data_IF_782020027338
#
_entry.id   IF_782020027338
#
_cell.length_a   1.000
_cell.length_b   1.000
_cell.length_c   1.000
_cell.angle_alpha   90.00
_cell.angle_beta   90.00
_cell.angle_gamma   90.00
#
_symmetry.space_group_name_H-M   'P 1'
#
loop_
_entity.id
_entity.type
_entity.pdbx_description
1 polymer ?
#
# COMPACT_ATOMS: atom_id res chain seq x y z
N UNK A 1 1.37 -6.00 5.68
CA UNK A 1 0.97 -4.83 6.67
C UNK A 1 2.42 -3.93 7.03
N UNK A 2 2.23 -3.21 7.61
CA UNK A 2 3.28 -1.99 7.92
C UNK A 2 4.36 -2.69 9.31
N UNK A 3 3.82 -3.41 9.99
CA UNK A 3 4.24 -4.29 11.03
C UNK A 3 3.43 -5.94 11.22
N UNK A 4 4.19 -6.34 12.27
CA UNK A 4 3.58 -7.35 12.69
C UNK A 4 2.80 -7.04 14.29
N UNK A 5 1.59 -7.38 13.87
CA UNK A 5 0.33 -6.67 14.62
C UNK A 5 -0.73 -7.86 15.04
N UNK A 6 -0.84 -8.20 16.81
CA UNK A 6 -1.94 -8.79 17.42
C UNK A 6 -3.23 -7.85 16.88
N UNK A 7 -4.04 -8.07 15.80
CA UNK A 7 -5.51 -7.75 14.91
C UNK A 7 -6.62 -7.75 15.93
N UNK A 8 -6.91 -6.61 16.00
CA UNK A 8 -8.15 -6.10 16.80
C UNK A 8 -9.16 -5.97 15.83
N UNK A 9 -9.03 -5.22 14.81
CA UNK A 9 -10.32 -5.24 14.50
C UNK A 9 -10.05 -4.92 12.69
N UNK A 10 -10.81 -5.05 11.38
CA UNK A 10 -10.24 -4.52 10.56
C UNK A 10 -12.01 -3.50 10.14
N UNK A 11 -11.81 -2.73 9.31
CA UNK A 11 -12.76 -2.02 8.10
C UNK A 11 -12.54 -2.16 6.63
N UNK A 12 -13.96 -2.00 5.97
CA UNK A 12 -14.03 -1.65 4.68
C UNK A 12 -14.70 -0.24 4.73
N UNK A 13 -14.24 0.22 3.81
CA UNK A 13 -14.83 1.83 3.02
C UNK A 13 -15.09 1.40 1.58
N UNK A 14 -16.04 2.09 0.90
CA UNK A 14 -15.97 2.28 -0.55
C UNK A 14 -15.59 3.83 -0.90
N UNK A 15 -14.78 4.29 -1.47
CA UNK A 15 -14.84 5.30 -1.73
C UNK A 15 -16.10 6.41 -2.36
N UNK A 16 -16.58 5.29 -3.11
CA UNK A 16 -17.63 5.99 -3.61
C UNK A 16 -19.42 6.04 -2.65
N UNK A 17 -19.47 7.01 -2.34
CA UNK A 17 -20.99 7.20 -0.85
C UNK A 17 -21.90 7.83 -0.75
N UNK A 18 -22.76 7.46 -1.74
CA UNK A 18 -23.98 8.77 -1.74
C UNK A 18 -25.30 7.63 -1.11
N UNK A 19 -25.07 7.40 -0.27
CA UNK A 19 -25.79 6.73 0.86
C UNK A 19 -26.54 5.13 0.28
N UNK A 20 -25.51 5.06 -0.88
CA UNK A 20 -26.11 3.93 -1.94
C UNK A 20 -24.38 2.75 -2.04
N UNK A 21 -24.26 1.94 -1.73
CA UNK A 21 -23.42 1.13 -1.95
C UNK A 21 -23.81 0.70 -3.48
N UNK A 22 -22.19 0.67 -4.67
CA UNK A 22 -22.36 0.49 -5.62
C UNK A 22 -22.52 -1.59 -5.92
N UNK A 23 -23.00 -1.44 -6.67
CA UNK A 23 -23.12 -2.83 -6.91
C UNK A 23 -22.12 -4.05 -6.85
N UNK A 24 -21.11 -3.47 -7.37
CA UNK A 24 -19.68 -4.28 -7.85
C UNK A 24 -18.92 -4.03 -6.04
N UNK A 25 -19.44 -3.51 -5.27
CA UNK A 25 -18.58 -3.56 -3.60
C UNK A 25 -19.17 -5.13 -3.50
N UNK A 26 -17.56 -5.45 -2.34
CA UNK A 26 -18.03 -6.14 -1.70
C UNK A 26 -18.91 -6.23 -0.77
N UNK A 27 -19.69 -7.39 -0.68
CA UNK A 27 -20.94 -7.08 0.03
C UNK A 27 -20.20 -8.66 1.54
N UNK A 28 -20.03 -9.73 0.99
CA UNK A 28 -19.97 -10.56 2.33
C UNK A 28 -18.60 -11.19 2.47
N UNK A 29 -17.46 -11.41 3.39
CA UNK A 29 -15.49 -11.41 3.27
C UNK A 29 -15.81 -12.30 4.55
N UNK A 30 -14.56 -12.81 4.50
CA UNK A 30 -13.85 -13.90 5.43
C UNK A 30 -12.35 -12.98 5.09
N UNK A 31 -12.04 -12.84 6.83
CA UNK A 31 -10.49 -12.14 6.86
C UNK A 31 -9.72 -13.56 7.42
N UNK A 32 -8.62 -13.86 6.84
CA UNK A 32 -7.50 -14.78 7.54
C UNK A 32 -6.51 -14.08 7.74
N UNK A 33 -5.38 -14.68 8.52
CA UNK A 33 -4.06 -14.54 8.91
C UNK A 33 -3.11 -15.62 8.00
N UNK A 34 -2.00 -14.59 7.29
CA UNK A 34 -1.29 -16.14 6.88
C UNK A 34 -0.23 -16.36 7.98
N UNK A 35 -0.03 -17.84 8.23
CA UNK A 35 0.91 -18.13 8.99
C UNK A 35 2.43 -18.75 8.49
N UNK A 36 2.23 -18.58 7.16
CA UNK A 36 3.59 -18.49 6.43
C UNK A 36 3.96 -16.94 5.10
N UNK A 37 5.17 -17.15 4.74
CA UNK A 37 4.95 -16.13 3.85
C UNK A 37 3.93 -16.31 2.28
N UNK A 38 3.83 -17.24 2.22
CA UNK A 38 3.14 -17.43 0.76
C UNK A 38 1.51 -17.56 1.21
N UNK A 39 1.14 -17.17 2.84
CA UNK A 39 -0.31 -16.98 3.17
C UNK A 39 -1.08 -19.20 2.87
N UNK A 40 -0.08 -19.80 2.58
CA UNK A 40 -0.97 -21.15 1.73
C UNK A 40 -1.33 -22.09 3.36
N UNK A 41 -0.76 -21.32 4.39
CA UNK A 41 -1.65 -22.30 6.46
C UNK A 41 -1.53 -20.76 6.52
N UNK A 42 -3.45 -20.88 6.97
CA UNK A 42 -4.45 -19.60 7.18
C UNK A 42 -4.98 -19.98 8.12
N UNK A 43 -5.14 -19.30 9.23
CA UNK A 43 -5.70 -18.89 10.50
C UNK A 43 -7.26 -18.14 10.30
N UNK A 44 -8.17 -18.74 10.48
CA UNK A 44 -9.59 -17.86 10.80
C UNK A 44 -9.44 -16.82 11.67
N UNK A 45 -9.61 -15.18 11.10
CA UNK A 45 -9.20 -13.77 12.47
C UNK A 45 -11.01 -13.93 12.45
N UNK A 46 -11.91 -13.72 11.52
CA UNK A 46 -13.07 -13.24 11.44
C UNK A 46 -13.82 -13.94 9.79
N UNK A 47 -14.96 -13.85 10.35
CA UNK A 47 -15.76 -14.46 8.89
C UNK A 47 -16.98 -13.87 8.86
N UNK A 48 -17.83 -13.65 8.02
CA UNK A 48 -18.92 -13.52 7.46
C UNK A 48 -19.40 -12.28 7.69
N UNK A 49 -18.11 -11.39 7.88
CA UNK A 49 -18.07 -10.21 7.66
C UNK A 49 -19.74 -9.42 6.35
N UNK A 50 -20.31 -8.59 6.37
CA UNK A 50 -21.46 -8.09 5.90
C UNK A 50 -21.46 -6.85 5.80
N UNK A 51 -20.79 -6.29 4.80
CA UNK A 51 -20.78 -4.90 4.40
C UNK A 51 -22.12 -4.38 4.18
N UNK A 52 -22.94 -3.60 4.86
CA UNK A 52 -24.31 -3.22 4.68
C UNK A 52 -24.31 -1.85 3.83
N UNK A 53 -25.33 -2.12 3.27
CA UNK A 53 -25.63 -0.87 1.88
C UNK A 53 -26.56 -0.21 2.46
N UNK A 54 -26.95 -0.20 3.87
CA UNK A 54 -28.43 0.71 4.38
C UNK A 54 -27.78 1.12 5.72
N UNK A 55 -26.44 1.83 5.89
CA UNK A 55 -26.14 2.44 7.17
C UNK A 55 -25.81 4.21 6.99
N UNK A 56 -25.27 4.63 8.09
CA UNK A 56 -25.14 6.10 8.05
C UNK A 56 -23.66 6.06 7.88
N UNK A 57 -22.86 5.55 8.15
CA UNK A 57 -21.58 5.14 8.12
C UNK A 57 -20.68 4.65 7.06
N UNK A 58 -20.00 5.24 6.47
CA UNK A 58 -19.46 4.65 4.98
C UNK A 58 -18.37 3.67 5.26
N UNK A 59 -17.75 3.90 6.54
CA UNK A 59 -16.66 3.13 6.76
C UNK A 59 -17.64 2.21 7.73
N UNK A 60 -17.21 0.70 7.31
CA UNK A 60 -17.83 -0.04 9.01
C UNK A 60 -16.64 -1.11 9.37
N UNK A 61 -17.02 -1.15 10.37
CA UNK A 61 -15.17 -1.38 11.49
C UNK A 61 -16.21 -3.06 11.85
N UNK A 62 -15.37 -3.99 11.63
CA UNK A 62 -15.96 -5.37 12.02
C UNK A 62 -14.89 -6.25 13.38
N UNK A 63 -14.75 -6.10 14.68
CA UNK A 63 -13.90 -6.18 15.76
C UNK A 63 -13.75 -7.47 15.54
N UNK A 64 -12.30 -8.06 15.59
CA UNK A 64 -11.70 -9.33 15.56
C UNK A 64 -12.00 -10.07 17.49
N UNK A 65 -12.67 -11.00 17.50
CA UNK A 65 -13.08 -11.65 18.82
C UNK A 65 -11.31 -12.03 19.74
N UNK A 66 -11.67 -11.22 20.66
CA UNK A 66 -10.41 -11.29 21.88
C UNK A 66 -10.07 -12.44 22.26
N UNK A 67 -10.89 -13.75 22.11
CA UNK A 67 -10.45 -15.37 22.44
C UNK A 67 -9.63 -15.61 21.46
N UNK A 68 -9.14 -14.62 20.43
CA UNK A 68 -8.61 -15.69 19.14
C UNK A 68 -6.73 -15.56 19.52
N UNK A 69 -6.17 -16.96 20.04
CA UNK A 69 -4.97 -17.39 20.18
C UNK A 69 -3.51 -16.97 19.37
N UNK A 70 -4.41 -16.12 18.04
CA UNK A 70 -4.00 -15.46 17.00
C UNK A 70 -2.89 -14.60 17.42
N UNK A 71 -1.47 -14.82 17.00
CA UNK A 71 -0.23 -14.92 17.84
C UNK A 71 0.11 -12.77 16.98
N UNK A 72 1.06 -11.94 16.60
CA UNK A 72 1.37 -11.28 15.69
C UNK A 72 1.29 -11.57 14.66
N UNK A 73 1.15 -10.62 13.89
CA UNK A 73 0.76 -11.21 12.20
C UNK A 73 1.30 -10.14 11.29
N UNK A 74 1.72 -10.54 10.27
CA UNK A 74 2.37 -9.88 9.44
C UNK A 74 1.63 -9.26 8.21
N UNK A 75 0.88 -10.16 7.68
CA UNK A 75 0.13 -10.71 6.69
C UNK A 75 -1.31 -11.11 6.94
N UNK A 76 -2.30 -10.76 6.13
CA UNK A 76 -3.77 -11.23 5.95
C UNK A 76 -4.26 -11.60 4.65
N UNK A 77 -5.24 -12.35 4.59
CA UNK A 77 -5.83 -12.60 3.15
C UNK A 77 -7.50 -12.29 3.33
N UNK A 78 -8.15 -11.25 2.82
CA UNK A 78 -9.45 -11.30 2.67
C UNK A 78 -10.03 -11.81 1.37
N UNK A 79 -10.93 -12.73 2.11
CA UNK A 79 -11.79 -13.67 0.80
C UNK A 79 -13.15 -13.06 0.62
N UNK A 80 -13.16 -12.57 -0.41
CA UNK A 80 -14.48 -11.99 -1.16
C UNK A 80 -15.54 -12.73 -1.35
N UNK A 81 -16.36 -13.40 -0.90
CA UNK A 81 -17.52 -13.94 -1.02
C UNK A 81 -18.23 -13.79 -2.13
N UNK A 82 -18.94 -12.28 -1.66
CA UNK A 82 -20.27 -11.96 -2.40
C UNK A 82 -19.98 -10.93 -2.56
N UNK A 83 -20.49 -10.36 -3.75
CA UNK A 83 -20.85 -8.66 -3.84
C UNK A 83 -22.08 -8.19 -3.85
N UNK A 84 -22.33 -6.91 -4.02
CA UNK A 84 -23.83 -6.49 -3.96
C UNK A 84 -24.84 -6.55 -5.36
N UNK A 85 -24.02 -7.38 -5.97
CA UNK A 85 -25.08 -7.97 -7.41
C UNK A 85 -24.53 -7.16 -8.70
N UNK A 86 -25.58 -7.33 -9.56
CA UNK A 86 -26.11 -6.56 -10.83
C UNK A 86 -24.66 -6.63 -11.70
N UNK A 87 -23.33 -6.80 -11.18
CA UNK A 87 -22.29 -6.98 -12.21
C UNK A 87 -21.27 -8.31 -11.69
N UNK A 88 -20.48 -8.65 -12.84
CA UNK A 88 -19.73 -9.37 -12.88
C UNK A 88 -18.53 -9.40 -11.74
N UNK A 89 -17.70 -8.25 -11.98
CA UNK A 89 -16.02 -8.04 -11.37
C UNK A 89 -16.67 -7.34 -10.22
N UNK A 90 -16.02 -7.35 -8.96
CA UNK A 90 -15.81 -6.86 -7.51
C UNK A 90 -15.15 -5.79 -7.53
N UNK A 91 -15.15 -4.69 -6.77
CA UNK A 91 -14.05 -3.39 -6.63
C UNK A 91 -14.03 -3.29 -5.06
N UNK A 92 -12.72 -3.27 -4.69
CA UNK A 92 -12.38 -3.40 -3.53
C UNK A 92 -11.86 -1.96 -3.47
N UNK A 93 -12.14 -1.13 -2.64
CA UNK A 93 -11.81 0.51 -2.10
C UNK A 93 -10.93 0.60 -1.27
N UNK A 94 -11.24 0.33 -0.07
CA UNK A 94 -10.15 0.87 0.87
C UNK A 94 -10.40 -0.52 2.09
N UNK A 95 -9.14 -0.56 2.98
CA UNK A 95 -9.55 -1.68 3.92
C UNK A 95 -8.39 -1.17 4.46
N UNK A 96 -8.60 -1.15 6.19
CA UNK A 96 -7.38 -1.54 7.58
C UNK A 96 -7.56 -2.47 8.11
N UNK A 97 -6.90 -2.14 8.54
CA UNK A 97 -6.56 -3.44 9.50
C UNK A 97 -5.79 -3.02 10.99
N UNK A 98 -6.90 -2.74 12.15
CA UNK A 98 -6.45 -2.71 13.23
C UNK A 98 -5.76 -3.54 14.11
N UNK A 99 -4.77 -3.47 15.22
CA UNK A 99 -4.08 -4.26 16.16
C UNK A 99 -3.39 -3.44 16.93
N UNK A 100 -2.76 -4.06 18.23
CA UNK A 100 -1.83 -3.80 18.69
C UNK A 100 -0.64 -4.27 18.28
N UNK A 101 0.37 -2.99 18.05
CA UNK A 101 1.92 -4.12 18.23
C UNK A 101 2.74 -4.14 19.93
N UNK A 102 3.01 -5.04 19.85
CA UNK A 102 3.89 -5.36 20.93
C UNK A 102 5.53 -4.25 21.10
N UNK A 103 5.58 -4.32 19.63
CA UNK A 103 6.40 -2.82 19.42
C UNK A 103 5.79 -1.82 19.03
N UNK A 104 5.49 -1.05 19.96
CA UNK A 104 5.55 0.77 19.82
C UNK A 104 6.81 0.66 18.79
N UNK A 105 6.68 1.37 17.84
CA UNK A 105 7.61 2.18 17.47
C UNK A 105 8.85 2.73 18.07
N UNK A 106 9.55 1.81 18.53
CA UNK A 106 10.82 2.25 19.07
C UNK A 106 11.37 3.19 17.94
N UNK A 107 11.09 4.45 17.62
CA UNK A 107 11.07 5.95 17.04
C UNK A 107 12.98 5.76 17.73
N UNK A 108 13.44 5.00 16.51
CA UNK A 108 15.27 4.89 17.31
C UNK A 108 15.62 6.05 16.57
N UNK A 109 15.61 7.26 17.63
CA UNK A 109 16.52 7.93 17.70
C UNK A 109 17.71 8.08 16.71
N UNK A 110 17.55 7.66 15.54
CA UNK A 110 19.06 8.00 14.83
C UNK A 110 18.17 9.47 14.29
N UNK A 111 19.06 10.29 14.74
CA UNK A 111 19.25 11.78 13.96
C UNK A 111 19.32 11.58 12.61
N UNK A 112 20.04 11.04 12.22
CA UNK A 112 20.09 10.79 10.07
C UNK A 112 18.76 10.37 9.80
N UNK A 113 17.92 9.60 10.14
CA UNK A 113 16.59 9.39 10.39
C UNK A 113 15.63 10.19 10.08
N UNK A 114 15.25 11.49 11.31
CA UNK A 114 14.53 12.40 11.76
C UNK A 114 14.76 13.41 10.05
N UNK A 115 16.11 13.85 10.22
CA UNK A 115 16.39 14.70 9.05
C UNK A 115 16.24 14.08 7.25
N UNK A 116 16.18 12.81 7.13
CA UNK A 116 15.41 12.03 6.07
C UNK A 116 13.95 11.98 6.20
N UNK A 117 13.44 11.76 6.95
CA UNK A 117 11.69 12.18 6.77
C UNK A 117 11.53 13.19 6.81
N UNK A 118 12.01 14.36 7.65
CA UNK A 118 11.55 16.10 7.77
C UNK A 118 12.55 16.23 6.26
N UNK A 119 13.15 16.08 5.36
CA UNK A 119 13.58 16.61 4.34
C UNK A 119 12.61 16.06 2.88
N UNK A 120 12.16 14.93 3.57
CA UNK A 120 10.95 14.26 2.41
C UNK A 120 9.51 14.64 2.57
N UNK A 121 9.20 14.93 3.97
CA UNK A 121 8.18 15.67 4.01
C UNK A 121 7.90 17.74 3.69
N UNK A 122 9.29 17.79 2.79
CA UNK A 122 9.32 19.41 2.79
C UNK A 122 9.27 18.95 1.57
N UNK A 123 10.29 17.71 0.92
CA UNK A 123 9.92 18.01 -0.59
C UNK A 123 8.56 17.86 -1.59
N UNK A 124 7.82 16.55 -0.75
CA UNK A 124 6.38 16.91 -0.72
C UNK A 124 5.74 17.84 -0.94
N UNK A 125 5.77 18.63 -0.14
CA UNK A 125 4.87 20.00 -0.07
C UNK A 125 5.56 20.88 -0.86
N UNK A 126 6.71 21.44 -1.05
CA UNK A 126 7.66 22.45 -1.51
C UNK A 126 7.80 21.99 -2.90
N UNK A 127 8.07 20.56 -3.77
CA UNK A 127 8.05 20.14 -4.91
C UNK A 127 7.47 18.90 -5.28
N UNK A 128 5.92 19.23 -5.36
CA UNK A 128 5.64 17.44 -5.53
C UNK A 128 5.57 16.72 -6.81
N UNK A 129 6.21 17.81 -7.59
CA UNK A 129 6.60 16.86 -9.06
C UNK A 129 7.74 16.05 -8.73
N UNK A 130 8.93 16.48 -8.01
CA UNK A 130 10.08 16.04 -7.78
C UNK A 130 9.84 14.70 -6.80
N UNK A 131 9.22 15.01 -5.89
CA UNK A 131 8.77 13.54 -5.04
C UNK A 131 8.00 12.15 -5.57
N UNK A 132 7.08 12.67 -6.61
CA UNK A 132 6.36 11.65 -7.40
C UNK A 132 7.58 10.40 -8.41
N UNK A 133 8.31 11.65 -9.07
CA UNK A 133 9.00 11.32 -10.28
C UNK A 133 10.77 10.72 -9.41
N UNK A 134 10.96 11.43 -8.39
CA UNK A 134 12.44 10.89 -8.18
C UNK A 134 12.84 10.77 -6.73
N UNK A 135 11.87 11.04 -6.10
CA UNK A 135 11.87 10.33 -4.98
C UNK A 135 11.45 9.03 -4.22
N UNK A 136 12.38 7.50 -4.23
CA UNK A 136 11.94 6.78 -4.50
C UNK A 136 11.77 5.95 -2.99
N UNK A 137 10.23 6.32 -2.84
CA UNK A 137 9.18 5.99 -1.87
C UNK A 137 8.33 5.46 -1.54
N UNK A 138 8.50 4.06 -1.69
CA UNK A 138 7.83 2.77 -1.12
C UNK A 138 7.12 2.92 -0.43
N UNK A 139 5.59 2.31 -0.01
CA UNK A 139 4.97 2.09 1.38
C UNK A 139 6.03 1.51 2.54
N UNK A 140 6.67 0.47 1.75
CA UNK A 140 7.69 -0.29 2.61
C UNK A 140 8.61 0.64 3.36
N UNK A 141 9.61 1.26 2.87
CA UNK A 141 10.42 2.03 2.63
C UNK A 141 10.03 3.49 3.92
N UNK A 142 8.89 4.18 3.55
CA UNK A 142 7.92 5.24 4.91
C UNK A 142 8.22 4.32 6.04
N UNK A 143 6.93 3.38 6.05
CA UNK A 143 6.51 2.48 7.21
C UNK A 143 7.91 1.76 8.15
N UNK A 144 8.77 1.28 7.05
CA UNK A 144 10.10 1.29 7.86
C UNK A 144 10.58 1.84 8.47
N UNK A 145 10.96 2.90 8.07
CA UNK A 145 11.44 4.39 8.83
C UNK A 145 10.53 5.24 9.82
N UNK A 146 9.76 4.94 9.90
CA UNK A 146 8.91 5.86 10.38
C UNK A 146 8.74 6.54 10.21
N UNK A 147 8.98 7.47 8.72
CA UNK A 147 8.26 8.32 8.36
C UNK A 147 6.42 9.15 8.45
N UNK A 148 6.10 7.84 8.79
CA UNK A 148 4.82 8.34 8.59
C UNK A 148 3.92 9.14 9.99
N UNK A 149 4.96 9.30 11.06
CA UNK A 149 4.53 10.07 12.50
C UNK A 149 4.94 11.37 11.91
N UNK A 150 6.08 11.81 10.95
CA UNK A 150 6.21 13.12 10.71
C UNK A 150 5.56 13.87 9.94
N UNK A 151 4.93 12.71 8.51
CA UNK A 151 4.24 12.96 7.95
C UNK A 151 3.27 11.87 7.21
N UNK A 152 1.73 12.32 7.83
CA UNK A 152 1.14 10.77 7.27
C UNK A 152 0.93 10.86 6.23
N UNK A 153 0.27 12.23 5.34
CA UNK A 153 0.19 12.63 3.81
C UNK A 153 1.32 11.75 3.01
N UNK A 154 2.00 11.96 2.94
CA UNK A 154 3.46 11.06 2.42
C UNK A 154 2.94 9.66 2.29
N UNK A 155 2.34 9.46 2.96
CA UNK A 155 2.28 7.64 3.94
C UNK A 155 0.70 7.15 2.72
N UNK A 156 -0.06 8.13 2.92
CA UNK A 156 -1.60 7.89 1.98
C UNK A 156 -1.22 8.08 0.75
N UNK A 157 -0.38 8.27 -0.22
CA UNK A 157 -0.02 8.13 -1.33
C UNK A 157 1.16 7.64 -1.63
N UNK A 158 1.65 6.44 -0.86
CA UNK A 158 2.84 5.94 -1.17
C UNK A 158 2.61 4.94 -2.32
N UNK A 159 3.73 4.20 -3.12
CA UNK A 159 3.42 3.08 -4.05
C UNK A 159 3.82 2.08 -3.50
N UNK A 160 3.07 1.06 -3.94
CA UNK A 160 3.52 -0.96 -2.98
C UNK A 160 4.47 -1.31 -4.54
N UNK A 161 4.52 -0.93 -5.49
CA UNK A 161 5.01 -1.29 -6.31
C UNK A 161 6.50 -0.62 -6.97
N UNK A 162 8.13 -1.34 -6.88
CA UNK A 162 9.19 -0.04 -7.43
C UNK A 162 9.18 -0.56 -9.00
N UNK A 163 8.09 0.70 -8.79
CA UNK A 163 8.78 0.75 -11.00
C UNK A 163 10.05 1.33 -11.51
N UNK A 164 10.59 1.60 -10.16
CA UNK A 164 12.42 1.85 -10.71
C UNK A 164 13.10 1.15 -11.20
N UNK A 165 12.12 -0.20 -11.85
CA UNK A 165 13.16 -1.15 -12.73
C UNK A 165 12.68 -0.85 -13.68
N UNK A 166 11.68 -0.20 -14.79
CA UNK A 166 11.16 0.19 -15.48
C UNK A 166 11.72 1.37 -16.36
N UNK A 167 12.19 2.10 -15.35
CA UNK A 167 12.40 3.56 -15.56
C UNK A 167 14.29 3.50 -15.72
N UNK A 168 14.77 2.67 -15.26
CA UNK A 168 16.05 2.37 -14.93
C UNK A 168 16.87 1.85 -16.60
N UNK A 169 15.79 0.56 -17.28
CA UNK A 169 15.95 -0.02 -17.70
C UNK A 169 15.67 1.11 -19.34
N UNK A 170 14.74 1.87 -19.29
CA UNK A 170 14.54 2.98 -20.35
C UNK A 170 15.43 3.70 -20.74
N UNK A 171 15.95 4.54 -19.29
CA UNK A 171 17.23 5.31 -19.73
C UNK A 171 18.14 5.17 -20.45
N UNK A 172 18.50 3.52 -19.79
CA UNK A 172 19.79 3.03 -20.25
C UNK A 172 19.50 2.71 -21.72
N UNK A 173 18.23 2.11 -22.54
CA UNK A 173 18.13 1.90 -23.40
C UNK A 173 17.89 3.56 -24.33
N UNK A 174 17.70 4.63 -24.19
CA UNK A 174 17.65 5.56 -24.92
C UNK A 174 18.66 6.16 -24.89
N UNK A 175 20.06 6.42 -23.82
CA UNK A 175 21.66 6.44 -23.44
C UNK A 175 22.00 5.62 -24.88
N UNK A 176 21.86 4.24 -25.01
CA UNK A 176 22.64 3.56 -25.96
C UNK A 176 22.22 3.51 -26.93
N UNK A 177 20.96 4.12 -27.68
CA UNK A 177 20.29 4.66 -28.72
C UNK A 177 21.21 5.81 -29.27
N UNK A 178 21.45 7.05 -28.34
CA UNK A 178 22.37 7.77 -28.43
C UNK A 178 23.52 7.80 -28.94
N UNK A 179 24.40 7.29 -28.10
CA UNK A 179 26.08 7.03 -28.37
C UNK A 179 25.74 6.68 -29.84
N UNK A 180 25.15 5.54 -30.27
CA UNK A 180 25.31 4.77 -31.91
C UNK A 180 24.74 6.36 -32.53
N UNK A 181 23.57 6.58 -32.27
CA UNK A 181 23.61 7.69 -33.31
C UNK A 181 24.48 8.89 -33.53
N UNK A 182 25.48 8.95 -32.68
CA UNK A 182 26.24 9.88 -32.62
C UNK A 182 27.75 9.31 -32.69
N UNK A 183 27.62 8.29 -32.77
CA UNK A 183 29.19 7.27 -33.85
C UNK A 183 28.91 6.87 -34.79
N UNK A 184 27.36 6.89 -35.27
CA UNK A 184 27.33 7.12 -37.26
C UNK A 184 27.10 8.61 -37.40
N UNK A 185 26.76 9.27 -36.79
CA UNK A 185 27.14 10.33 -37.58
C UNK A 185 28.74 11.09 -37.57
N UNK A 186 29.59 10.49 -36.59
CA UNK A 186 30.60 10.59 -36.59
C UNK A 186 31.65 9.85 -37.56
N UNK A 187 31.04 8.52 -37.71
CA UNK A 187 32.13 7.62 -38.92
C UNK A 187 31.09 8.20 -40.18
N UNK A 188 29.91 8.69 -40.26
CA UNK A 188 29.64 9.63 -41.57
C UNK A 188 30.43 11.02 -42.25
N UNK A 189 31.01 11.45 -40.81
CA UNK A 189 31.65 12.59 -41.43
C UNK A 189 32.99 12.71 -41.45
N UNK A 190 33.73 11.10 -40.93
CA UNK A 190 34.91 11.12 -41.48
C UNK A 190 35.27 9.98 -42.75
N UNK A 191 34.50 9.61 -43.45
CA UNK A 191 34.08 9.32 -44.61
C UNK A 191 33.98 10.55 -45.59
N UNK A 192 34.15 11.50 -45.36
CA UNK A 192 33.61 13.00 -45.98
C UNK A 192 34.53 13.56 -46.29
#
# INVERSE_FOLDING_TARGET
MANYIKPTAVSYQHFKWNRTVPYGSPRLFDVFACLDFNCEKTEPLISNCEYKSSGQIQEQIYPIPLNSTTKSIGKVQFRFLKNHGNVKKTCVSLIRVYGQSADVPKIRENKGHRDTCANLRDTYHNSPFYYDKFEYTTCERLFSNGCCSVCPECCDECYITSNAAFYILGSLILGIGALFSCASLFVYWLER
#
